data_IF_596609722663
#
_entry.id   IF_596609722663
#
_cell.length_a   1.000
_cell.length_b   1.000
_cell.length_c   1.000
_cell.angle_alpha   90.00
_cell.angle_beta   90.00
_cell.angle_gamma   90.00
#
_symmetry.space_group_name_H-M   'P 1'
#
loop_
_entity.id
_entity.type
_entity.pdbx_description
1 polymer ?
#
# COMPACT_ATOMS: atom_id res chain seq x y z
N UNK A 1 24.69 32.78 9.56
CA UNK A 1 23.58 33.57 9.62
C UNK A 1 22.21 32.62 9.60
N UNK A 2 21.42 32.95 9.91
CA UNK A 2 20.15 31.90 9.95
C UNK A 2 18.90 32.84 9.11
N UNK A 3 18.56 32.52 8.07
CA UNK A 3 17.41 33.39 7.32
C UNK A 3 16.13 32.46 6.77
N UNK A 4 15.11 32.84 6.68
CA UNK A 4 13.64 32.56 5.76
C UNK A 4 13.87 32.22 4.75
N UNK A 5 14.13 30.76 4.34
CA UNK A 5 14.02 30.05 2.80
C UNK A 5 12.66 30.20 2.32
N UNK A 6 11.27 30.21 2.98
CA UNK A 6 10.51 30.15 2.69
C UNK A 6 9.25 30.52 3.91
N UNK A 7 8.17 30.81 3.22
CA UNK A 7 6.98 31.85 4.16
C UNK A 7 6.89 32.99 4.34
N UNK A 8 5.87 33.39 4.39
CA UNK A 8 5.48 34.69 4.74
C UNK A 8 5.75 34.65 6.20
N UNK A 9 6.71 36.23 6.62
CA UNK A 9 7.40 36.35 7.89
C UNK A 9 6.38 37.41 8.60
N UNK A 10 5.45 37.04 8.67
CA UNK A 10 4.31 37.37 9.97
C UNK A 10 4.22 36.51 11.10
N UNK A 11 4.51 35.20 11.14
CA UNK A 11 4.34 34.15 11.90
C UNK A 11 2.68 34.16 12.24
N UNK A 12 1.82 33.86 11.25
CA UNK A 12 0.35 33.95 11.22
C UNK A 12 0.11 32.41 10.10
N UNK A 13 -0.16 31.53 10.73
CA UNK A 13 -0.64 30.16 10.47
C UNK A 13 -1.53 30.56 9.56
N UNK A 14 -1.50 29.94 8.45
CA UNK A 14 -2.69 29.51 6.95
C UNK A 14 -1.77 28.61 5.98
N UNK A 15 -2.59 28.96 4.73
CA UNK A 15 -2.66 28.47 3.93
C UNK A 15 -2.33 29.22 2.32
N UNK A 16 -1.25 29.02 1.94
CA UNK A 16 -0.60 30.31 0.57
C UNK A 16 0.03 29.09 -0.64
N UNK A 17 -0.23 28.62 -1.90
CA UNK A 17 1.05 28.48 -2.85
C UNK A 17 1.17 29.89 -3.16
N UNK A 18 2.23 29.89 -3.39
CA UNK A 18 2.87 31.03 -4.31
C UNK A 18 4.41 31.61 -4.29
N UNK A 19 5.25 32.74 -4.56
CA UNK A 19 6.68 32.99 -4.28
C UNK A 19 7.30 32.13 -2.59
N UNK A 20 7.99 31.71 -2.69
CA UNK A 20 9.16 31.78 -1.27
C UNK A 20 8.26 32.73 -0.41
N UNK A 21 8.81 33.35 -0.53
CA UNK A 21 8.32 34.57 0.24
C UNK A 21 7.01 35.03 0.46
N UNK A 22 5.41 34.60 -0.17
CA UNK A 22 4.65 35.10 -0.45
C UNK A 22 3.54 33.62 0.21
N UNK A 23 4.15 32.45 0.40
CA UNK A 23 3.87 31.10 0.60
C UNK A 23 3.25 31.31 1.83
N UNK A 24 2.35 30.53 2.32
CA UNK A 24 1.94 30.34 4.03
C UNK A 24 1.66 28.90 4.29
N UNK A 25 1.93 28.73 5.95
CA UNK A 25 1.95 27.39 6.14
C UNK A 25 1.27 27.52 7.41
N UNK A 26 0.97 26.18 8.08
CA UNK A 26 0.27 25.96 9.22
C UNK A 26 1.34 25.22 10.05
N UNK A 27 1.88 24.83 10.77
CA UNK A 27 3.20 23.87 11.45
C UNK A 27 3.25 22.78 10.51
N UNK A 28 4.38 23.35 9.55
CA UNK A 28 5.44 22.23 8.81
C UNK A 28 6.36 21.53 9.93
N UNK A 29 6.01 20.23 9.93
CA UNK A 29 6.46 19.98 10.56
C UNK A 29 7.89 18.67 10.17
N UNK A 30 7.95 18.35 9.10
CA UNK A 30 8.99 17.58 8.14
C UNK A 30 9.65 18.01 7.19
N UNK A 31 10.64 17.64 6.70
CA UNK A 31 11.38 18.13 5.66
C UNK A 31 12.44 16.88 4.72
N UNK A 32 12.01 16.52 3.31
CA UNK A 32 12.75 16.09 2.39
C UNK A 32 13.26 16.66 1.34
N UNK A 33 14.41 16.46 1.27
CA UNK A 33 15.22 17.33 -0.05
C UNK A 33 15.35 15.69 -1.28
N UNK A 34 14.80 15.97 -2.65
CA UNK A 34 14.79 15.13 -3.78
C UNK A 34 16.33 15.98 -4.27
N UNK A 35 16.85 15.31 -5.47
CA UNK A 35 18.29 15.22 -6.52
C UNK A 35 17.94 15.91 -7.48
N UNK A 36 17.03 16.90 -7.14
CA UNK A 36 16.85 17.78 -8.05
C UNK A 36 17.21 19.50 -7.07
N UNK A 37 17.22 19.35 -5.84
CA UNK A 37 17.10 20.48 -4.91
C UNK A 37 15.60 21.12 -4.88
N UNK A 38 14.86 20.27 -4.80
CA UNK A 38 13.59 20.81 -4.23
C UNK A 38 13.20 19.95 -2.93
N UNK A 39 12.23 20.66 -2.23
CA UNK A 39 12.21 20.79 -0.72
C UNK A 39 10.39 20.40 -0.52
N UNK A 40 10.27 19.40 -0.34
CA UNK A 40 9.19 18.70 0.55
C UNK A 40 9.02 18.93 1.51
N UNK A 41 7.57 19.53 1.91
CA UNK A 41 7.36 19.99 2.69
C UNK A 41 5.68 19.09 3.52
N UNK A 42 6.25 18.86 4.74
CA UNK A 42 4.98 18.17 5.32
C UNK A 42 4.07 19.28 5.98
N UNK A 43 2.92 20.33 5.56
CA UNK A 43 2.46 21.05 6.33
C UNK A 43 1.44 21.11 7.00
N UNK A 44 1.44 20.20 8.32
CA UNK A 44 0.74 19.46 9.19
C UNK A 44 -0.89 20.04 9.23
N UNK A 45 -0.70 21.24 9.63
CA UNK A 45 -1.85 21.80 10.38
C UNK A 45 -2.92 22.30 9.33
N UNK A 46 -2.46 22.00 8.16
CA UNK A 46 -2.88 22.25 6.20
C UNK A 46 -3.50 21.25 5.89
N UNK A 47 -3.12 19.49 6.69
CA UNK A 47 -3.28 18.34 5.58
C UNK A 47 -2.56 18.63 4.39
N UNK A 48 -1.25 19.01 4.31
CA UNK A 48 -1.13 19.02 2.67
C UNK A 48 0.66 18.77 2.96
N UNK A 49 0.78 18.22 1.99
CA UNK A 49 2.56 18.23 1.28
C UNK A 49 2.64 18.85 0.50
N UNK A 50 3.49 20.14 0.45
CA UNK A 50 4.50 20.77 -0.20
C UNK A 50 5.55 20.99 -1.01
N UNK A 51 5.54 21.19 -1.69
CA UNK A 51 7.03 21.21 -2.44
C UNK A 51 7.70 22.60 -2.45
N UNK A 52 8.63 22.83 -2.76
CA UNK A 52 9.36 24.35 -2.73
C UNK A 52 10.53 24.14 -3.47
N UNK A 53 10.32 24.82 -4.53
CA UNK A 53 11.66 24.78 -5.54
C UNK A 53 12.32 25.85 -4.97
N UNK A 54 13.41 26.50 -6.41
CA UNK A 54 14.07 27.55 -6.12
C UNK A 54 13.40 29.15 -6.07
N UNK A 55 12.04 29.31 -6.50
CA UNK A 55 11.32 30.10 -6.71
C UNK A 55 9.99 30.61 -6.13
N UNK A 56 9.45 28.79 -6.34
CA UNK A 56 8.04 28.77 -5.51
C UNK A 56 7.41 27.93 -4.86
N UNK A 57 6.27 27.60 -4.02
CA UNK A 57 5.87 27.06 -3.18
C UNK A 57 4.71 26.41 -3.62
N UNK A 58 4.31 24.92 -4.04
CA UNK A 58 3.12 24.68 -4.36
C UNK A 58 2.22 23.80 -3.89
N UNK A 59 1.49 22.97 -3.74
CA UNK A 59 1.06 21.92 -2.86
C UNK A 59 1.17 20.73 -4.24
N UNK A 60 1.58 19.64 -3.56
CA UNK A 60 1.80 18.46 -4.79
C UNK A 60 0.78 16.99 -4.16
N UNK A 61 0.31 17.33 -2.96
CA UNK A 61 -1.03 16.38 -2.00
C UNK A 61 -1.32 16.66 -1.45
N UNK A 62 -3.05 16.35 -1.04
CA UNK A 62 -3.62 16.76 0.15
C UNK A 62 -5.04 17.73 -0.57
N UNK A 63 -6.03 17.64 0.19
CA UNK A 63 -7.18 18.30 0.23
C UNK A 63 -7.39 19.21 0.98
N UNK A 64 -7.46 20.34 0.93
CA UNK A 64 -7.96 21.48 2.20
C UNK A 64 -9.49 21.00 2.28
N UNK A 65 -9.48 20.48 3.48
CA UNK A 65 -10.70 20.16 4.07
C UNK A 65 -11.17 21.71 5.13
N UNK A 66 -12.55 21.37 6.01
CA UNK A 66 -12.88 22.35 6.53
C UNK A 66 -11.85 22.50 7.69
N UNK A 67 -11.85 24.62 7.58
CA UNK A 67 -11.31 24.84 9.05
C UNK A 67 -12.02 24.56 10.20
N UNK A 68 -10.75 24.07 11.40
CA UNK A 68 -12.12 23.73 12.71
C UNK A 68 -12.14 25.02 13.34
N UNK A 69 -13.23 25.28 14.10
CA UNK A 69 -14.17 26.31 14.41
C UNK A 69 -13.18 26.82 15.81
N UNK A 70 -12.26 28.09 15.63
CA UNK A 70 -11.84 28.79 16.78
C UNK A 70 -10.06 28.40 16.41
N UNK A 71 -10.08 27.73 15.86
CA UNK A 71 -8.16 27.51 15.08
C UNK A 71 -7.74 27.78 13.59
N UNK A 72 -6.62 27.29 13.34
CA UNK A 72 -6.12 27.60 12.18
C UNK A 72 -6.12 26.09 11.43
N UNK A 73 -6.39 25.18 11.83
CA UNK A 73 -6.17 24.14 11.63
C UNK A 73 -7.19 23.88 10.47
N UNK A 74 -6.48 22.45 9.98
CA UNK A 74 -7.45 21.69 8.89
C UNK A 74 -8.31 20.83 9.00
N UNK A 75 -9.36 20.23 9.44
CA UNK A 75 -9.70 19.31 9.62
C UNK A 75 -8.92 17.80 8.71
N UNK A 76 -8.59 16.92 9.16
CA UNK A 76 -7.59 15.87 8.66
C UNK A 76 -8.74 14.77 8.39
N UNK A 77 -8.47 14.02 7.41
CA UNK A 77 -9.33 13.13 6.86
C UNK A 77 -8.83 11.62 6.34
N UNK A 78 -9.77 10.88 5.88
CA UNK A 78 -8.42 9.82 5.13
C UNK A 78 -9.05 9.48 3.52
N UNK A 79 -8.04 9.39 2.47
CA UNK A 79 -8.46 9.11 1.20
C UNK A 79 -6.97 8.93 0.42
N UNK A 80 -7.26 7.28 -0.07
CA UNK A 80 -6.07 7.82 -1.66
C UNK A 80 -7.02 8.15 -2.74
N UNK A 81 -6.48 8.55 -4.04
CA UNK A 81 -7.09 8.86 -4.88
C UNK A 81 -5.35 10.17 -5.83
N UNK A 82 -5.69 10.88 -7.04
CA UNK A 82 -5.24 11.51 -7.17
C UNK A 82 -4.49 12.82 -6.33
N UNK A 83 -3.40 13.04 -6.02
CA UNK A 83 -2.62 14.12 -5.31
C UNK A 83 -3.64 15.20 -4.95
N UNK A 84 -4.39 15.72 -5.74
CA UNK A 84 -4.99 16.89 -5.08
C UNK A 84 -6.56 16.23 -4.74
N UNK A 85 -7.23 14.38 -4.45
CA UNK A 85 -8.10 14.34 -3.80
C UNK A 85 -7.79 13.47 -2.90
N UNK A 86 -6.34 13.28 -2.51
CA UNK A 86 -5.82 12.30 -1.47
C UNK A 86 -6.35 13.54 -0.23
N UNK A 87 -6.85 12.83 0.67
CA UNK A 87 -6.64 13.31 2.64
C UNK A 87 -5.84 12.83 3.16
N UNK A 88 -5.31 13.61 4.31
CA UNK A 88 -4.51 12.98 4.88
C UNK A 88 -4.68 13.18 6.40
N UNK A 89 -4.18 13.26 7.45
CA UNK A 89 -4.82 13.60 8.87
C UNK A 89 -3.10 13.55 9.83
N UNK A 90 -3.35 14.77 9.94
CA UNK A 90 -1.96 15.59 10.38
C UNK A 90 -0.66 14.72 10.40
N UNK A 91 0.01 14.44 8.96
CA UNK A 91 1.19 13.81 8.62
C UNK A 91 2.06 14.42 8.89
N UNK A 92 3.33 13.90 9.98
CA UNK A 92 4.54 14.57 10.48
C UNK A 92 5.90 13.71 9.89
N UNK A 93 5.62 12.69 9.16
CA UNK A 93 7.15 12.28 8.59
C UNK A 93 7.17 12.60 6.44
N UNK A 94 8.26 12.62 6.15
CA UNK A 94 8.29 12.58 4.91
C UNK A 94 10.00 11.72 4.59
N UNK A 95 10.15 11.49 3.33
CA UNK A 95 11.50 10.95 2.83
C UNK A 95 11.01 11.03 1.26
N UNK A 96 12.15 11.41 0.56
CA UNK A 96 12.17 11.21 -1.02
C UNK A 96 12.87 10.27 -1.61
N UNK A 97 12.51 9.09 -2.34
CA UNK A 97 12.88 8.33 -2.99
C UNK A 97 13.70 8.56 -4.43
N UNK A 98 14.82 7.94 -4.82
CA UNK A 98 15.28 8.22 -6.14
C UNK A 98 14.34 8.37 -7.39
N UNK A 99 13.72 7.47 -6.89
CA UNK A 99 12.28 7.72 -8.34
C UNK A 99 11.07 9.01 -8.33
N UNK A 100 11.68 9.63 -7.02
CA UNK A 100 10.44 10.94 -7.19
C UNK A 100 9.33 10.81 -6.23
N UNK A 101 9.62 9.32 -5.25
CA UNK A 101 7.79 8.95 -4.73
C UNK A 101 8.51 9.59 -3.44
N UNK A 102 7.33 10.44 -2.94
CA UNK A 102 7.30 10.45 -1.25
C UNK A 102 6.69 9.56 -0.70
N UNK A 103 7.54 9.11 0.81
CA UNK A 103 6.99 8.28 1.53
C UNK A 103 6.35 9.21 2.89
N UNK A 104 5.31 9.24 3.19
CA UNK A 104 4.35 10.06 4.07
C UNK A 104 4.36 9.14 5.47
N UNK A 105 4.70 9.55 6.52
CA UNK A 105 3.83 9.38 7.77
C UNK A 105 2.58 9.99 7.80
N UNK A 106 1.38 9.22 7.91
CA UNK A 106 0.09 10.03 7.95
C UNK A 106 -0.38 9.54 9.39
N UNK A 107 -0.01 10.40 10.05
CA UNK A 107 -0.02 9.83 11.79
C UNK A 107 -1.13 10.08 12.70
N UNK A 108 -2.00 10.44 12.58
CA UNK A 108 -3.21 10.47 12.83
C UNK A 108 -4.21 9.14 12.27
N UNK A 109 -3.93 9.03 10.90
CA UNK A 109 -4.37 7.98 10.14
C UNK A 109 -3.70 6.69 10.58
N UNK A 110 -2.56 6.95 11.64
CA UNK A 110 -1.54 5.38 12.21
C UNK A 110 -1.38 4.44 10.82
N UNK A 111 -1.06 5.39 9.05
CA UNK A 111 -0.89 4.83 8.12
C UNK A 111 0.51 5.61 7.62
N UNK A 112 1.53 4.29 6.84
CA UNK A 112 2.28 5.18 6.07
C UNK A 112 1.83 5.13 4.78
N UNK A 113 2.11 6.15 3.86
CA UNK A 113 1.47 6.60 2.85
C UNK A 113 2.59 7.03 1.68
N UNK A 114 2.14 6.73 0.24
CA UNK A 114 3.03 6.68 -0.60
C UNK A 114 2.46 8.37 -1.79
N UNK A 115 3.44 9.11 -2.10
CA UNK A 115 2.66 10.31 -3.60
C UNK A 115 3.61 9.42 -4.11
N UNK A 116 3.24 8.91 -5.38
CA UNK A 116 4.12 8.22 -6.48
C UNK A 116 4.55 9.38 -7.68
N UNK A 117 5.58 9.11 -8.40
CA UNK A 117 5.88 9.99 -9.68
C UNK A 117 4.31 10.54 -10.30
N UNK A 118 3.56 10.11 -10.49
CA UNK A 118 2.23 10.29 -11.36
C UNK A 118 1.28 10.84 -10.50
N UNK A 119 1.63 11.32 -9.11
CA UNK A 119 0.71 12.28 -8.77
C UNK A 119 0.14 11.18 -7.79
N UNK A 120 -0.03 9.98 -8.20
CA UNK A 120 -0.84 9.26 -7.06
C UNK A 120 -0.44 9.33 -5.89
N UNK A 121 -1.33 9.15 -4.92
CA UNK A 121 -1.74 9.07 -3.31
C UNK A 121 -2.09 7.39 -3.56
N UNK A 122 -1.25 6.65 -2.48
CA UNK A 122 -1.57 5.31 -1.85
C UNK A 122 -1.05 4.89 -0.76
N UNK A 123 -2.18 3.91 -0.20
CA UNK A 123 -1.84 3.26 1.11
C UNK A 123 -0.82 2.27 0.96
N UNK A 124 0.64 2.68 1.69
CA UNK A 124 1.62 0.80 1.64
C UNK A 124 1.48 0.71 3.10
N UNK A 125 1.15 0.93 4.49
CA UNK A 125 1.12 0.09 5.47
C UNK A 125 0.04 1.17 6.61
N UNK A 126 -0.05 -0.55 7.22
CA UNK A 126 -1.19 0.46 8.23
C UNK A 126 -2.68 0.21 8.30
N UNK A 127 -3.57 -0.41 9.05
CA UNK A 127 -5.16 -0.88 9.13
C UNK A 127 -5.50 0.63 9.13
N UNK A 128 -5.05 1.45 10.30
CA UNK A 128 -5.74 2.81 10.34
C UNK A 128 -6.03 2.75 12.47
N UNK A 129 -6.01 1.04 12.26
CA UNK A 129 -6.34 1.37 13.81
C UNK A 129 -5.00 1.84 14.65
N UNK A 130 -5.00 2.62 15.74
CA UNK A 130 -4.22 2.98 16.37
C UNK A 130 -3.96 1.93 17.75
N UNK A 131 -2.49 1.14 17.23
CA UNK A 131 -1.99 -0.09 18.39
C UNK A 131 -0.48 -0.69 18.11
N UNK A 132 -0.63 -1.80 18.41
CA UNK A 132 1.20 -2.35 18.45
C UNK A 132 1.02 -3.82 17.48
N UNK A 133 0.60 -3.97 16.52
CA UNK A 133 0.90 -5.44 15.92
C UNK A 133 1.78 -5.70 14.88
N UNK A 134 3.09 -6.58 14.92
CA UNK A 134 3.30 -6.57 13.38
C UNK A 134 2.98 -7.13 12.76
N UNK A 135 2.93 -7.25 11.42
CA UNK A 135 2.56 -7.79 9.92
C UNK A 135 2.79 -8.10 8.74
N UNK A 136 2.23 -8.65 7.73
CA UNK A 136 2.04 -7.86 6.26
C UNK A 136 1.65 -6.45 6.34
N UNK A 137 1.95 -6.19 5.12
CA UNK A 137 1.75 -4.40 5.31
C UNK A 137 0.60 -3.81 5.35
N UNK A 138 -1.06 -4.83 5.24
CA UNK A 138 -2.41 -4.55 5.45
C UNK A 138 -2.80 -4.90 6.62
N UNK A 139 -1.90 -5.65 7.48
CA UNK A 139 -2.33 -6.49 8.88
C UNK A 139 -1.87 -5.02 10.08
N UNK A 140 -0.55 -5.07 9.59
CA UNK A 140 0.44 -3.84 10.07
C UNK A 140 -0.67 -2.95 11.11
N UNK A 141 -0.40 -3.03 11.91
CA UNK A 141 -1.20 -2.11 13.44
C UNK A 141 -0.13 -1.07 13.77
N UNK A 142 0.11 0.09 13.74
CA UNK A 142 0.71 1.59 14.01
C UNK A 142 0.15 2.14 14.83
N UNK A 143 0.74 2.57 15.90
CA UNK A 143 0.25 3.65 16.79
C UNK A 143 0.23 5.23 16.34
N UNK A 144 1.26 5.80 16.06
CA UNK A 144 1.11 7.04 15.29
C UNK A 144 3.07 7.53 14.78
N UNK A 145 2.92 6.72 13.61
CA UNK A 145 3.77 6.72 12.64
C UNK A 145 4.51 8.35 11.98
N UNK A 146 5.26 8.12 12.87
CA UNK A 146 5.86 10.06 12.53
C UNK A 146 6.98 10.64 12.16
N UNK A 147 8.16 9.62 11.96
CA UNK A 147 9.24 9.72 11.59
C UNK A 147 9.41 8.32 10.58
N UNK A 148 9.92 9.05 9.26
CA UNK A 148 10.19 7.93 8.27
C UNK A 148 11.31 8.37 7.22
N UNK A 149 12.17 6.95 7.39
CA UNK A 149 12.94 7.10 6.15
C UNK A 149 13.57 5.55 5.61
N UNK A 150 13.98 5.71 4.05
CA UNK A 150 14.76 4.76 3.21
C UNK A 150 15.79 4.88 3.57
N UNK A 151 16.12 3.27 4.14
CA UNK A 151 17.80 3.01 3.84
C UNK A 151 18.13 1.85 3.57
N UNK A 152 18.61 1.29 2.66
CA UNK A 152 19.11 0.00 2.63
C UNK A 152 18.21 -1.47 2.00
N UNK A 153 17.31 -0.71 1.24
CA UNK A 153 15.92 -1.59 0.75
C UNK A 153 14.87 -1.39 1.62
N UNK A 154 15.09 -0.93 2.12
CA UNK A 154 14.25 -0.93 3.95
C UNK A 154 13.76 0.35 4.27
N UNK A 155 12.22 0.13 4.55
CA UNK A 155 11.22 1.27 5.04
C UNK A 155 11.89 1.44 7.12
N UNK A 156 12.49 2.37 7.40
CA UNK A 156 12.18 3.05 8.80
C UNK A 156 11.23 3.47 9.27
N UNK A 157 10.35 2.94 10.20
CA UNK A 157 9.35 4.09 10.86
C UNK A 157 9.41 4.28 12.54
N UNK A 158 9.45 5.20 12.80
CA UNK A 158 8.93 5.75 14.19
C UNK A 158 7.56 5.71 14.80
N UNK A 159 7.22 5.12 15.61
CA UNK A 159 5.86 4.89 15.81
C UNK A 159 6.05 5.13 17.31
N UNK A 160 6.05 6.43 17.76
CA UNK A 160 5.75 7.35 18.70
C UNK A 160 4.89 6.98 20.22
N UNK A 161 3.73 6.68 19.41
CA UNK A 161 3.17 5.98 20.61
C UNK A 161 3.31 4.83 21.25
N UNK A 162 4.13 3.71 20.52
CA UNK A 162 4.77 2.50 20.86
C UNK A 162 6.13 2.32 20.92
N UNK A 163 6.58 3.76 21.36
CA UNK A 163 8.08 3.91 21.61
C UNK A 163 9.38 3.03 20.99
N UNK A 164 8.85 2.79 19.57
CA UNK A 164 9.72 1.44 18.97
C UNK A 164 9.93 2.29 17.56
N UNK A 165 10.92 1.30 16.82
CA UNK A 165 11.09 1.64 15.22
C UNK A 165 10.67 0.25 14.09
N UNK A 166 9.73 0.78 13.36
CA UNK A 166 9.16 -0.35 12.90
C UNK A 166 10.37 -0.67 11.33
N UNK A 167 10.70 -1.95 11.13
CA UNK A 167 11.40 -1.70 10.16
C UNK A 167 10.24 -2.73 8.58
N UNK A 168 10.60 -2.54 7.74
CA UNK A 168 10.18 -3.26 6.43
C UNK A 168 10.98 -3.26 5.38
N UNK A 169 11.18 -4.09 4.51
CA UNK A 169 11.55 -4.41 3.12
C UNK A 169 10.91 -3.67 2.24
N UNK A 170 11.42 -2.71 1.76
CA UNK A 170 10.85 -2.04 0.80
C UNK A 170 11.41 -1.98 -0.85
N UNK A 171 10.76 -2.25 -1.70
CA UNK A 171 11.50 -1.76 -2.95
C UNK A 171 10.35 -1.00 -3.80
N UNK A 172 10.85 0.16 -4.30
CA UNK A 172 10.75 1.82 -4.66
C UNK A 172 9.76 1.40 -5.76
N UNK A 173 10.19 0.49 -6.62
CA UNK A 173 9.53 0.06 -8.17
C UNK A 173 8.49 -0.65 -7.95
N UNK A 174 7.80 -1.08 -6.70
CA UNK A 174 6.52 -2.14 -6.56
C UNK A 174 6.29 -1.38 -5.92
N UNK A 175 6.11 -0.27 -5.62
CA UNK A 175 4.66 0.56 -4.83
C UNK A 175 3.74 0.45 -5.38
N UNK A 176 2.63 -0.26 -4.32
CA UNK A 176 0.98 -0.36 -4.75
C UNK A 176 0.55 -0.31 -3.72
N UNK A 177 -0.95 0.26 -3.87
CA UNK A 177 -1.91 0.12 -3.26
C UNK A 177 -2.01 -0.89 -2.31
N UNK A 178 -2.29 -0.65 -1.04
CA UNK A 178 -2.71 -2.28 0.01
C UNK A 178 -3.99 -2.37 -0.82
N UNK A 179 -4.50 -3.79 -0.49
CA UNK A 179 -5.58 -3.99 -0.99
C UNK A 179 -6.74 -3.77 -0.46
N UNK A 180 -7.66 -2.81 -1.03
CA UNK A 180 -8.83 -2.35 -0.65
C UNK A 180 -9.86 -3.77 -0.79
N UNK A 181 -9.53 -4.91 0.54
CA UNK A 181 -10.87 -5.57 0.83
C UNK A 181 -12.09 -5.08 0.75
N UNK A 182 -12.97 -5.74 0.07
CA UNK A 182 -14.34 -6.00 0.08
C UNK A 182 -14.73 -5.97 1.68
N UNK A 183 -16.08 -5.86 2.10
CA UNK A 183 -16.51 -5.98 3.13
C UNK A 183 -16.86 -7.42 3.78
N UNK A 184 -16.69 -7.94 4.51
CA UNK A 184 -16.46 -9.42 4.98
C UNK A 184 -17.70 -9.73 4.92
N UNK A 185 -17.28 -11.25 4.04
CA UNK A 185 -18.87 -11.89 2.90
C UNK A 185 -18.45 -13.13 3.33
N UNK A 186 -19.62 -14.10 3.02
CA UNK A 186 -19.46 -15.84 3.77
C UNK A 186 -18.69 -16.27 2.57
N UNK A 187 -18.29 -15.59 1.16
CA UNK A 187 -17.51 -16.24 0.09
C UNK A 187 -15.99 -15.72 0.71
N UNK A 188 -15.13 -16.56 0.14
CA UNK A 188 -13.59 -16.60 0.72
C UNK A 188 -13.23 -15.68 -0.77
N UNK A 189 -12.88 -14.53 -0.46
CA UNK A 189 -12.16 -13.61 -1.17
C UNK A 189 -11.24 -13.89 -1.71
N UNK A 190 -10.29 -14.02 -3.15
CA UNK A 190 -9.20 -14.26 -3.40
C UNK A 190 -8.47 -12.16 -3.87
N UNK A 191 -7.60 -12.38 -3.41
CA UNK A 191 -6.69 -11.04 -3.91
C UNK A 191 -5.43 -11.11 -4.32
N UNK A 192 -4.81 -11.20 -5.45
CA UNK A 192 -3.46 -11.09 -6.11
C UNK A 192 -2.79 -9.39 -6.38
N UNK A 193 -1.75 -9.74 -5.10
CA UNK A 193 -0.97 -8.30 -5.94
C UNK A 193 -2.20 -7.30 -5.18
N UNK A 194 -2.68 -6.95 -4.98
CA UNK A 194 -3.70 -5.88 -4.20
C UNK A 194 -4.91 -6.03 -5.31
N UNK A 195 -5.26 -6.48 -6.12
CA UNK A 195 -6.12 -6.67 -7.47
C UNK A 195 -6.94 -7.79 -6.75
N UNK A 196 -8.83 -7.99 -6.66
CA UNK A 196 -9.58 -8.72 -6.39
C UNK A 196 -9.02 -9.54 -7.64
N UNK A 197 -9.22 -11.09 -7.36
CA UNK A 197 -9.63 -12.20 -8.65
C UNK A 197 -10.91 -12.82 -8.34
N UNK A 198 -11.75 -12.40 -9.39
CA UNK A 198 -13.00 -12.88 -9.51
C UNK A 198 -13.50 -14.27 -10.02
N UNK A 199 -13.84 -15.10 -9.09
CA UNK A 199 -13.44 -16.52 -9.58
C UNK A 199 -15.11 -16.77 -10.38
N UNK A 200 -15.46 -18.00 -11.35
CA UNK A 200 -16.23 -17.99 -11.73
C UNK A 200 -17.51 -18.61 -10.96
N UNK A 201 -18.46 -17.84 -11.04
CA UNK A 201 -19.64 -17.56 -10.23
C UNK A 201 -20.20 -19.11 -9.99
N UNK A 202 -20.17 -20.01 -11.06
CA UNK A 202 -20.35 -21.52 -11.18
C UNK A 202 -19.14 -21.94 -10.04
N UNK A 203 -18.10 -22.06 -9.65
CA UNK A 203 -17.27 -22.45 -9.12
C UNK A 203 -16.73 -21.92 -8.12
N UNK A 204 -17.20 -21.19 -7.15
CA UNK A 204 -16.45 -20.15 -6.15
C UNK A 204 -15.23 -20.97 -5.03
N UNK A 205 -14.54 -20.20 -4.43
CA UNK A 205 -13.59 -20.46 -3.45
C UNK A 205 -14.43 -20.95 -2.57
N UNK A 206 -13.79 -22.27 -1.15
CA UNK A 206 -14.35 -22.34 -0.59
C UNK A 206 -13.67 -22.46 0.52
N UNK A 207 -13.61 -23.23 1.79
CA UNK A 207 -13.24 -23.75 3.19
C UNK A 207 -13.09 -24.90 3.44
N UNK A 208 -12.71 -25.68 3.15
CA UNK A 208 -12.84 -27.36 3.66
C UNK A 208 -11.57 -27.68 4.27
N UNK A 209 -11.59 -28.42 5.85
CA UNK A 209 -10.66 -28.55 6.69
C UNK A 209 -9.41 -27.67 6.69
N UNK A 210 -9.99 -26.32 6.94
CA UNK A 210 -9.36 -24.86 7.07
C UNK A 210 -8.20 -24.82 6.05
N UNK A 211 -8.32 -25.06 5.00
CA UNK A 211 -7.71 -25.28 3.23
C UNK A 211 -8.98 -24.55 2.60
N UNK A 212 -8.21 -23.40 1.85
CA UNK A 212 -8.91 -22.17 0.89
C UNK A 212 -8.82 -23.48 -0.07
N UNK A 213 -9.82 -24.13 -0.95
CA UNK A 213 -9.82 -24.63 -2.16
C UNK A 213 -10.51 -24.10 -3.61
N UNK A 214 -9.70 -24.41 -4.28
CA UNK A 214 -10.28 -22.96 -5.69
C UNK A 214 -10.06 -24.05 -7.05
N UNK A 215 -10.83 -23.72 -7.81
CA UNK A 215 -10.67 -24.19 -9.23
C UNK A 215 -9.47 -24.37 -10.00
N UNK A 216 -8.78 -24.92 -10.17
CA UNK A 216 -7.13 -24.92 -10.24
C UNK A 216 -6.99 -23.77 -11.74
N UNK A 217 -8.19 -24.61 -13.08
CA UNK A 217 -8.04 -24.28 -14.64
C UNK A 217 -8.31 -22.45 -14.43
N UNK A 218 -9.20 -22.03 -13.35
CA UNK A 218 -9.94 -20.42 -13.30
C UNK A 218 -9.16 -19.70 -12.42
N UNK A 219 -8.52 -19.78 -11.17
CA UNK A 219 -7.81 -19.81 -10.75
C UNK A 219 -6.20 -19.49 -11.55
N UNK A 220 -5.56 -20.18 -12.63
CA UNK A 220 -4.36 -20.16 -12.93
C UNK A 220 -4.54 -19.50 -14.36
N UNK A 221 -5.77 -19.32 -15.09
CA UNK A 221 -5.84 -18.99 -15.87
C UNK A 221 -6.31 -17.30 -16.15
N UNK A 222 -6.94 -17.16 -14.84
CA UNK A 222 -6.78 -15.85 -14.32
C UNK A 222 -5.86 -14.69 -14.38
N UNK A 223 -4.59 -15.85 -13.71
CA UNK A 223 -2.97 -15.09 -13.47
C UNK A 223 -2.15 -15.04 -14.42
N UNK A 224 -2.76 -15.64 -16.14
CA UNK A 224 -2.65 -15.75 -17.20
C UNK A 224 -1.37 -16.57 -17.31
N UNK A 225 -1.52 -18.17 -16.63
CA UNK A 225 -1.20 -19.51 -16.80
C UNK A 225 -2.12 -19.79 -17.89
N UNK A 226 -1.82 -20.91 -18.83
CA UNK A 226 -2.31 -21.97 -19.83
C UNK A 226 -1.90 -23.16 -18.95
N UNK A 227 -3.40 -23.70 -19.10
CA UNK A 227 -3.43 -25.28 -18.46
C UNK A 227 -3.98 -26.25 -19.26
N UNK A 228 -3.05 -27.17 -19.20
CA UNK A 228 -3.63 -28.23 -20.64
C UNK A 228 -3.54 -29.68 -19.68
N UNK A 229 -4.46 -30.37 -19.92
CA UNK A 229 -4.27 -31.84 -19.18
C UNK A 229 -4.47 -32.85 -20.65
N UNK A 230 -3.18 -33.74 -20.16
CA UNK A 230 -2.99 -34.98 -21.07
C UNK A 230 -3.98 -35.74 -20.72
N UNK A 231 -4.33 -37.29 -21.96
CA UNK A 231 -4.52 -38.34 -21.48
C UNK A 231 -4.79 -39.57 -20.00
N UNK A 232 -3.64 -39.11 -19.46
CA UNK A 232 -3.16 -39.81 -18.72
C UNK A 232 -3.30 -39.16 -17.16
N UNK A 233 -3.91 -37.93 -17.23
CA UNK A 233 -4.74 -36.84 -16.62
C UNK A 233 -3.46 -36.21 -15.74
N UNK A 234 -2.36 -35.87 -16.32
CA UNK A 234 -1.02 -34.83 -15.76
C UNK A 234 -2.06 -33.67 -15.84
N UNK A 235 -1.27 -32.89 -15.41
CA UNK A 235 -1.53 -31.52 -15.65
C UNK A 235 -0.41 -30.66 -16.02
N UNK A 236 -0.76 -30.03 -17.27
CA UNK A 236 0.71 -28.90 -17.27
C UNK A 236 -0.08 -27.34 -17.05
N UNK A 237 0.56 -26.45 -16.11
CA UNK A 237 0.69 -25.27 -16.07
C UNK A 237 1.70 -24.30 -16.35
N UNK A 238 2.00 -23.77 -17.57
CA UNK A 238 2.42 -22.69 -18.23
C UNK A 238 2.33 -21.38 -18.36
N UNK A 239 3.59 -20.40 -18.28
CA UNK A 239 3.98 -19.06 -18.51
C UNK A 239 4.47 -18.58 -18.89
N UNK A 240 5.27 -18.45 -20.58
CA UNK A 240 6.10 -18.05 -20.89
C UNK A 240 7.59 -19.28 -21.07
N UNK A 241 8.05 -19.28 -20.49
CA UNK A 241 9.88 -20.49 -20.27
C UNK A 241 8.81 -21.24 -19.03
N UNK A 242 8.43 -20.76 -18.06
CA UNK A 242 8.22 -21.28 -16.63
C UNK A 242 7.26 -22.33 -16.91
N UNK A 243 7.17 -23.84 -16.30
CA UNK A 243 6.31 -24.75 -16.60
C UNK A 243 6.10 -25.19 -14.99
N UNK A 244 4.67 -25.74 -14.57
CA UNK A 244 4.81 -26.72 -13.54
C UNK A 244 3.87 -27.84 -13.67
N UNK A 245 4.21 -29.15 -13.40
CA UNK A 245 3.83 -30.19 -13.47
C UNK A 245 2.54 -30.92 -12.81
N UNK A 246 1.90 -31.41 -12.36
CA UNK A 246 1.53 -32.46 -11.69
C UNK A 246 0.48 -33.38 -12.40
N UNK A 247 0.73 -34.32 -11.32
CA UNK A 247 0.52 -36.50 -12.09
C UNK A 247 -1.07 -36.27 -11.41
N UNK A 248 -1.45 -36.84 -11.97
CA UNK A 248 -3.14 -37.43 -11.65
C UNK A 248 -3.38 -37.60 -10.57
N UNK A 249 -2.42 -38.32 -10.02
CA UNK A 249 -2.14 -38.82 -8.54
C UNK A 249 -1.70 -37.81 -7.41
N UNK A 250 -1.85 -36.53 -7.61
CA UNK A 250 -1.62 -35.27 -6.68
C UNK A 250 -2.42 -35.69 -5.45
N UNK A 251 -2.08 -35.80 -3.82
CA UNK A 251 -3.31 -35.96 -3.37
C UNK A 251 -3.87 -34.66 -2.52
N UNK A 252 -3.05 -33.28 -3.42
CA UNK A 252 -3.64 -32.12 -3.40
C UNK A 252 -4.74 -31.23 -4.53
N UNK A 253 -4.57 -32.92 -5.36
CA UNK A 253 -5.80 -31.94 -6.24
C UNK A 253 -6.76 -32.93 -6.20
N UNK A 254 -8.25 -32.94 -6.28
CA UNK A 254 -9.71 -33.30 -6.02
C UNK A 254 -10.38 -33.28 -7.95
N UNK A 255 -10.92 -34.29 -8.19
CA UNK A 255 -11.78 -34.03 -8.75
C UNK A 255 -13.15 -33.96 -8.46
N UNK A 256 -14.19 -32.91 -8.51
CA UNK A 256 -15.18 -32.25 -8.32
C UNK A 256 -15.98 -32.04 -9.48
N UNK A 257 -16.85 -32.40 -9.66
CA UNK A 257 -18.13 -32.34 -10.89
C UNK A 257 -17.80 -32.04 -12.03
N UNK A 258 -16.57 -32.44 -12.85
CA UNK A 258 -15.74 -32.45 -13.70
C UNK A 258 -14.69 -30.73 -13.58
N UNK A 259 -14.26 -30.33 -12.59
CA UNK A 259 -13.51 -29.80 -12.29
C UNK A 259 -12.60 -30.40 -11.17
N UNK A 260 -11.19 -30.23 -11.46
CA UNK A 260 -9.72 -29.84 -10.69
C UNK A 260 -9.74 -29.14 -9.55
N UNK A 261 -9.91 -29.58 -8.70
CA UNK A 261 -9.68 -28.38 -7.36
C UNK A 261 -8.67 -28.86 -6.70
N UNK A 262 -8.13 -27.56 -6.35
CA UNK A 262 -6.40 -28.00 -5.27
C UNK A 262 -7.06 -26.77 -4.25
N UNK A 263 -5.59 -26.88 -3.23
CA UNK A 263 -5.71 -26.00 -2.51
C UNK A 263 -4.82 -25.13 -2.60
N UNK A 264 -5.37 -23.83 -2.39
CA UNK A 264 -5.02 -22.25 -2.83
C UNK A 264 -3.77 -22.30 -2.56
N UNK A 265 -3.38 -22.50 -1.52
CA UNK A 265 -1.99 -22.66 -0.59
C UNK A 265 -0.31 -23.12 -1.69
N UNK A 266 -1.52 -24.40 -1.22
CA UNK A 266 -0.40 -25.77 -2.17
C UNK A 266 -0.17 -25.30 -4.08
N UNK A 267 -1.18 -24.55 -4.25
CA UNK A 267 -0.96 -24.41 -6.44
C UNK A 267 -0.30 -23.30 -6.23
N UNK A 268 -0.28 -22.19 -5.36
CA UNK A 268 0.08 -20.63 -5.64
C UNK A 268 1.55 -20.45 -5.41
N UNK A 269 2.01 -21.35 -3.91
CA UNK A 269 3.56 -21.56 -3.72
C UNK A 269 4.17 -22.25 -4.50
N UNK A 270 3.67 -23.57 -5.28
CA UNK A 270 4.31 -24.25 -5.91
C UNK A 270 4.37 -23.25 -7.65
N UNK A 271 3.92 -21.58 -7.43
CA UNK A 271 3.68 -21.01 -9.14
C UNK A 271 4.44 -20.06 -7.93
N UNK A 272 5.53 -20.42 -6.99
CA UNK A 272 6.29 -18.86 -6.74
C UNK A 272 5.65 -17.64 -5.91
N UNK A 273 4.02 -18.05 -5.43
CA UNK A 273 3.11 -16.59 -4.74
C UNK A 273 3.73 -17.33 -3.13
N UNK A 274 3.58 -16.02 -2.28
CA UNK A 274 3.25 -16.21 -1.02
C UNK A 274 1.73 -15.90 -0.76
N UNK A 275 0.98 -16.62 0.31
CA UNK A 275 0.08 -17.13 0.93
C UNK A 275 -0.64 -16.62 2.19
N UNK A 276 -1.54 -15.78 2.44
CA UNK A 276 -1.22 -15.30 3.46
C UNK A 276 -3.68 -15.57 3.83
N UNK A 277 -4.00 -15.69 4.87
CA UNK A 277 -5.20 -15.83 5.27
C UNK A 277 -5.50 -14.52 6.29
N UNK A 278 -6.28 -13.46 5.62
CA UNK A 278 -6.65 -12.58 6.43
C UNK A 278 -8.17 -12.73 6.89
N UNK A 279 -8.33 -13.49 8.70
CA UNK A 279 -9.48 -13.93 8.99
C UNK A 279 -10.96 -12.94 9.32
N UNK A 280 -10.57 -11.53 9.58
CA UNK A 280 -11.37 -10.60 9.33
C UNK A 280 -12.13 -10.19 8.03
N UNK A 281 -11.53 -10.33 7.07
CA UNK A 281 -12.40 -10.46 5.78
C UNK A 281 -12.48 -11.32 5.15
N UNK A 282 -12.24 -12.71 5.50
CA UNK A 282 -11.95 -13.89 4.89
C UNK A 282 -11.34 -13.82 3.52
N UNK A 283 -9.96 -13.53 3.56
CA UNK A 283 -9.67 -13.23 2.18
C UNK A 283 -8.62 -13.56 2.58
N UNK A 284 -8.03 -14.48 1.37
CA UNK A 284 -6.50 -15.13 0.98
C UNK A 284 -5.64 -13.74 0.23
N UNK A 285 -5.22 -13.72 0.51
CA UNK A 285 -3.98 -12.75 -0.19
C UNK A 285 -3.07 -13.41 -0.56
N UNK A 286 -2.78 -13.38 -2.15
CA UNK A 286 -1.78 -13.83 -3.07
C UNK A 286 -0.44 -12.81 -3.66
N UNK A 287 0.61 -12.98 -3.02
CA UNK A 287 2.10 -11.95 -3.04
C UNK A 287 2.79 -12.77 -4.16
N UNK A 288 3.71 -11.81 -5.28
CA UNK A 288 4.79 -12.43 -5.39
C UNK A 288 5.61 -12.57 -4.61
N UNK A 289 6.62 -13.77 -4.35
CA UNK A 289 7.87 -13.85 -3.27
C UNK A 289 8.96 -13.59 -4.01
N UNK A 290 9.18 -11.79 -3.83
CA UNK A 290 10.60 -11.52 -3.47
C UNK A 290 11.18 -11.69 -4.57
N UNK A 291 11.10 -10.79 -6.10
CA UNK A 291 12.37 -10.82 -6.99
C UNK A 291 12.77 -12.38 -7.26
N UNK A 292 12.07 -12.61 -8.59
CA UNK A 292 13.00 -13.74 -9.36
C UNK A 292 13.00 -12.84 -10.71
N UNK A 293 13.70 -12.70 -11.47
CA UNK A 293 13.81 -12.04 -13.04
C UNK A 293 12.55 -12.75 -13.89
#
# INVERSE_FOLDING_TARGET
MVTTYAGKNTGEAGYRDGSLGEAVFNEPAALAMDSQDNLYIVDSGNQLIRKADKDRVETVAGTQGVQLSGTNYIQGSFRDGSGTEAAFNFPKGITVLENGTLIIADTWNSRIRAVLSNGRVITLVGTGENGKAPGPLYQAVLGSPAGVVYYNKNLYIADADNNLIWQMPFNPAESKALPNFAPPSEEVQIWVNGVRLEPDANNKPYIQEGRTIVPLRDFCEKLGYRVDWTADGTITITKGNWQKVFTALDPNLKNNNGYTLAGLRYLAENMGYKVEWVPKYRTVVITDSQGVE
#
